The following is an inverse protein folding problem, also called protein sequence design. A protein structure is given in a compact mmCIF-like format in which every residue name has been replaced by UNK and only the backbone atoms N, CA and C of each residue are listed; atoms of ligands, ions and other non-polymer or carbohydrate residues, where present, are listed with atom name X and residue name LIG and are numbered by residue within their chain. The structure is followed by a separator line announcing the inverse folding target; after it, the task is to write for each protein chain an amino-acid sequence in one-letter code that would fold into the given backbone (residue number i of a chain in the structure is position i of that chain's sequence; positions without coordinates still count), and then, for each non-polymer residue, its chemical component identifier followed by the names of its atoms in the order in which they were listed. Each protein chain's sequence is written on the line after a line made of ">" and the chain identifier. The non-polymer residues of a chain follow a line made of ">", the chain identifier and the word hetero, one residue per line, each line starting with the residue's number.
data_IF_230972963301
#
_entry.id   IF_230972963301
#
_cell.length_a   1.000
_cell.length_b   1.000
_cell.length_c   1.000
_cell.angle_alpha   90.00
_cell.angle_beta   90.00
_cell.angle_gamma   90.00
#
_symmetry.space_group_name_H-M   'P 1'
#
loop_
_entity.id
_entity.type
_entity.pdbx_description
1 polymer ?
#
# COMPACT_ATOMS: atom_id res chain seq x y z
N UNK A 1 -7.57 19.64 19.57
CA UNK A 1 -7.28 20.43 18.66
C UNK A 1 -5.76 20.00 17.86
N UNK A 2 -5.97 19.18 16.71
CA UNK A 2 -4.97 19.00 16.05
C UNK A 2 -3.97 19.98 16.12
N UNK A 3 -2.45 20.12 16.37
CA UNK A 3 -1.30 21.09 16.06
C UNK A 3 -1.57 20.93 14.53
N UNK A 4 -1.47 22.89 14.71
CA UNK A 4 -1.67 23.63 13.29
C UNK A 4 -0.80 22.42 11.76
N UNK A 5 -1.51 22.26 11.02
CA UNK A 5 -0.64 21.97 9.73
C UNK A 5 -0.43 23.08 9.24
N UNK A 6 1.00 23.45 9.47
CA UNK A 6 1.77 24.57 9.01
C UNK A 6 2.91 23.86 7.97
N UNK A 7 2.58 23.43 7.00
CA UNK A 7 3.75 23.74 5.61
C UNK A 7 4.73 22.06 5.79
N UNK A 8 3.22 20.93 6.18
CA UNK A 8 4.04 19.91 5.40
C UNK A 8 4.06 19.47 4.22
N UNK A 9 5.40 19.73 3.39
CA UNK A 9 4.93 19.62 1.74
C UNK A 9 5.06 17.74 1.32
N UNK A 10 4.07 17.59 0.90
CA UNK A 10 3.94 16.39 0.45
C UNK A 10 5.11 15.79 -0.75
N UNK A 11 5.43 14.33 -0.68
CA UNK A 11 6.67 14.06 -1.98
C UNK A 11 5.57 13.02 -2.40
N UNK A 12 5.70 13.13 -4.11
CA UNK A 12 5.16 12.42 -5.26
C UNK A 12 6.12 11.35 -5.22
N UNK A 13 5.45 9.91 -5.07
CA UNK A 13 5.97 8.73 -5.27
C UNK A 13 5.33 8.01 -6.54
N UNK A 14 6.69 7.50 -7.30
CA UNK A 14 5.97 6.79 -9.01
C UNK A 14 6.66 5.91 -8.98
N UNK A 15 5.91 4.22 -9.52
CA UNK A 15 6.59 3.39 -10.16
C UNK A 15 6.39 3.44 -11.64
N UNK A 16 7.17 2.96 -12.37
CA UNK A 16 7.57 3.03 -13.69
C UNK A 16 7.25 1.49 -13.91
N UNK A 17 7.33 1.03 -15.52
CA UNK A 17 7.23 0.33 -15.76
C UNK A 17 8.64 -0.72 -16.25
N UNK A 18 9.86 -0.25 -15.97
CA UNK A 18 10.92 -1.01 -15.68
C UNK A 18 11.35 -1.11 -14.55
N UNK A 19 10.46 -1.19 -13.49
CA UNK A 19 10.39 -1.49 -11.85
C UNK A 19 11.31 -0.90 -11.52
N UNK A 20 11.39 0.41 -11.58
CA UNK A 20 12.04 1.60 -10.92
C UNK A 20 10.94 2.46 -9.94
N UNK A 21 10.80 2.83 -8.73
CA UNK A 21 10.22 3.28 -7.63
C UNK A 21 11.02 4.36 -7.51
N UNK A 22 10.15 5.61 -7.85
CA UNK A 22 10.85 7.06 -7.24
C UNK A 22 10.20 7.91 -6.37
N UNK A 23 10.73 8.46 -5.61
CA UNK A 23 10.27 9.75 -4.96
C UNK A 23 10.62 11.24 -5.38
N UNK A 24 9.82 12.00 -6.01
CA UNK A 24 9.81 13.48 -6.22
C UNK A 24 9.72 14.31 -5.11
N UNK A 25 10.39 14.68 -5.20
CA UNK A 25 10.24 16.53 -4.31
C UNK A 25 8.90 17.27 -5.12
N UNK A 26 7.76 18.17 -4.34
CA UNK A 26 6.82 18.62 -5.13
C UNK A 26 7.40 19.53 -5.37
N UNK A 27 8.01 20.17 -5.33
CA UNK A 27 8.55 21.63 -5.31
C UNK A 27 9.71 22.29 -6.53
N UNK A 28 10.50 21.10 -6.05
CA UNK A 28 11.93 21.58 -7.21
C UNK A 28 12.03 20.50 -7.83
N UNK A 29 10.82 19.22 -8.02
CA UNK A 29 10.34 18.20 -9.02
C UNK A 29 11.44 17.41 -9.57
N UNK A 30 12.95 17.14 -8.46
CA UNK A 30 13.92 16.53 -8.31
C UNK A 30 13.97 14.80 -8.15
N UNK A 31 13.92 13.87 -8.64
CA UNK A 31 14.31 12.44 -7.89
C UNK A 31 15.24 12.77 -6.53
N UNK A 32 14.52 12.84 -5.29
CA UNK A 32 15.50 12.53 -4.36
C UNK A 32 15.49 11.43 -3.79
N UNK A 33 14.52 10.06 -3.83
CA UNK A 33 15.26 8.68 -3.77
C UNK A 33 14.92 8.09 -4.90
N UNK A 34 15.55 6.76 -5.20
CA UNK A 34 15.13 5.93 -6.13
C UNK A 34 15.92 4.35 -5.67
N UNK A 35 14.66 3.33 -6.22
CA UNK A 35 14.83 2.00 -5.72
C UNK A 35 14.29 1.21 -7.00
N UNK A 36 15.11 0.37 -7.40
CA UNK A 36 15.12 -0.77 -8.36
C UNK A 36 13.95 -1.84 -7.79
N UNK A 37 12.87 -2.74 -8.04
CA UNK A 37 12.17 -3.47 -7.43
C UNK A 37 12.48 -4.63 -8.36
N UNK A 38 12.60 -6.09 -8.22
CA UNK A 38 12.11 -7.72 -9.05
C UNK A 38 10.74 -6.93 -9.06
N UNK A 39 9.98 -6.49 -10.30
CA UNK A 39 9.11 -6.62 -10.72
C UNK A 39 8.56 -5.33 -11.32
N UNK A 40 7.35 -5.14 -12.03
CA UNK A 40 6.29 -4.26 -12.44
C UNK A 40 5.66 -3.46 -11.63
N UNK A 41 6.00 -2.38 -11.14
CA UNK A 41 5.59 -1.80 -9.86
C UNK A 41 3.30 -1.27 -10.52
N UNK A 42 2.34 -1.82 -9.71
CA UNK A 42 1.31 -1.81 -10.36
C UNK A 42 0.40 -0.88 -9.47
N UNK A 43 0.60 -0.59 -7.71
CA UNK A 43 0.18 0.06 -6.93
C UNK A 43 1.09 0.37 -5.89
N UNK A 44 1.12 1.76 -5.33
CA UNK A 44 2.13 2.27 -4.07
C UNK A 44 1.27 2.45 -2.86
N UNK A 45 1.62 1.97 -1.88
CA UNK A 45 0.60 2.32 -0.43
C UNK A 45 1.82 2.96 0.19
N UNK A 46 1.70 4.25 1.10
CA UNK A 46 3.00 4.90 1.49
C UNK A 46 2.58 4.71 3.36
N UNK A 47 3.83 4.80 3.90
CA UNK A 47 3.61 4.99 5.21
C UNK A 47 4.34 5.88 5.92
N UNK A 48 4.18 6.28 6.71
CA UNK A 48 5.45 7.22 7.74
C UNK A 48 5.68 9.11 7.04
N UNK A 49 6.68 9.80 7.33
CA UNK A 49 6.75 10.77 6.76
C UNK A 49 8.56 10.82 6.19
N UNK A 50 8.83 11.36 5.29
CA UNK A 50 10.11 11.37 4.42
C UNK A 50 11.03 11.47 5.20
N UNK A 51 11.25 13.08 5.50
CA UNK A 51 12.73 12.94 6.41
C UNK A 51 12.72 12.37 7.78
N UNK A 52 11.85 11.58 8.50
CA UNK A 52 11.87 11.14 9.64
C UNK A 52 12.15 9.46 9.07
N UNK A 53 10.97 9.07 9.09
CA UNK A 53 10.33 7.57 8.98
C UNK A 53 9.52 7.16 7.60
N UNK A 54 9.73 7.09 6.87
CA UNK A 54 8.50 6.11 5.41
C UNK A 54 8.82 4.75 5.32
N UNK A 55 7.99 4.27 4.44
CA UNK A 55 7.96 2.89 4.13
C UNK A 55 7.10 2.99 2.58
N UNK A 56 7.30 2.29 1.63
CA UNK A 56 6.79 2.30 0.81
C UNK A 56 6.00 0.71 0.20
N UNK A 57 4.95 0.35 0.46
CA UNK A 57 4.34 -0.97 0.19
C UNK A 57 4.04 -1.03 -1.60
N UNK A 58 4.89 -1.81 -2.38
CA UNK A 58 4.90 -1.53 -3.80
C UNK A 58 4.28 -3.09 -4.20
N UNK A 59 3.15 -2.89 -4.82
CA UNK A 59 2.87 -4.47 -5.39
C UNK A 59 3.13 -4.51 -6.80
N UNK A 60 3.27 -5.53 -7.31
CA UNK A 60 3.85 -6.11 -8.39
C UNK A 60 2.81 -6.46 -9.37
N UNK A 61 2.53 -6.53 -10.48
CA UNK A 61 1.76 -7.21 -11.88
C UNK A 61 2.33 -8.70 -11.49
N UNK A 62 2.96 -9.39 -10.93
CA UNK A 62 3.15 -10.92 -10.28
C UNK A 62 2.66 -11.58 -9.38
N UNK A 63 1.94 -10.43 -8.56
CA UNK A 63 1.39 -10.49 -7.29
C UNK A 63 2.15 -10.75 -5.88
N UNK A 64 3.25 -10.07 -6.05
CA UNK A 64 4.38 -10.30 -5.18
C UNK A 64 4.04 -8.27 -4.40
N UNK A 65 4.56 -8.59 -3.17
CA UNK A 65 4.84 -6.64 -2.56
C UNK A 65 5.93 -6.75 -2.09
N UNK A 66 6.94 -5.80 -2.33
CA UNK A 66 7.98 -5.32 -1.89
C UNK A 66 7.73 -4.57 -0.44
N UNK A 67 8.63 -4.11 0.27
CA UNK A 67 8.17 -3.28 0.95
C UNK A 67 10.03 -2.48 1.16
N UNK A 68 10.29 -0.88 0.32
CA UNK A 68 10.76 -0.01 0.42
C UNK A 68 10.75 1.08 1.80
N UNK A 69 12.00 0.67 2.40
CA UNK A 69 11.96 1.61 3.83
C UNK A 69 13.65 2.55 3.57
N UNK A 70 13.39 3.83 4.19
CA UNK A 70 14.20 4.60 4.34
C UNK A 70 15.43 4.02 5.09
N UNK A 71 16.82 4.72 4.31
CA UNK A 71 17.89 3.97 4.66
C UNK A 71 17.87 2.56 4.77
N UNK A 72 17.80 1.93 3.90
CA UNK A 72 17.85 0.93 3.75
C UNK A 72 17.49 -0.26 2.59
N UNK A 73 18.49 -0.92 2.40
CA UNK A 73 18.52 -1.81 0.73
C UNK A 73 16.90 -2.32 0.64
N UNK A 74 16.90 -2.35 -0.53
CA UNK A 74 15.71 -3.70 -0.84
C UNK A 74 16.18 -4.91 -0.27
N UNK A 75 15.04 -5.47 -0.08
CA UNK A 75 15.27 -6.91 0.06
C UNK A 75 14.90 -8.18 -1.08
N UNK A 76 16.10 -8.14 -1.34
CA UNK A 76 15.66 -9.60 -2.59
C UNK A 76 14.37 -9.77 -2.84
N UNK A 77 14.11 -10.31 -1.49
CA UNK A 77 12.66 -11.64 -1.52
C UNK A 77 11.08 -10.44 -1.35
N UNK A 78 10.12 -10.63 -1.61
CA UNK A 78 8.90 -9.92 -1.47
C UNK A 78 8.80 -9.98 0.30
N UNK A 79 7.82 -8.66 0.59
CA UNK A 79 7.39 -9.57 2.01
C UNK A 79 5.77 -10.32 1.78
N UNK A 80 5.39 -9.91 0.71
CA UNK A 80 3.75 -11.16 0.71
C UNK A 80 4.51 -11.82 -0.94
N UNK A 81 4.01 -12.45 -1.27
CA UNK A 81 3.23 -13.51 -2.21
C UNK A 81 2.08 -14.19 -2.35
N UNK A 82 1.26 -13.20 -3.26
CA UNK A 82 0.35 -13.92 -3.41
C UNK A 82 0.01 -15.14 -3.80
N UNK A 83 -0.96 -15.76 -3.81
CA UNK A 83 -1.20 -17.32 -4.77
C UNK A 83 -1.90 -16.91 -6.28
N UNK A 84 -2.79 -15.78 -6.13
CA UNK A 84 -3.52 -14.89 -7.46
C UNK A 84 -3.24 -13.74 -6.84
N UNK A 85 -3.67 -13.34 -8.33
CA UNK A 85 -3.48 -11.58 -9.00
C UNK A 85 -4.23 -10.89 -7.86
N UNK A 86 -3.14 -9.41 -7.40
CA UNK A 86 -4.07 -8.88 -6.32
C UNK A 86 -4.24 -7.55 -7.17
N UNK A 87 -5.69 -7.30 -6.75
CA UNK A 87 -6.73 -6.42 -7.45
C UNK A 87 -6.84 -5.35 -6.77
N UNK A 88 -6.66 -4.88 -5.52
CA UNK A 88 -6.18 -3.50 -5.00
C UNK A 88 -5.40 -3.94 -3.94
N UNK A 89 -4.56 -3.39 -2.66
CA UNK A 89 -4.58 -3.54 -1.47
C UNK A 89 -4.58 -1.89 -1.08
N UNK A 90 -4.90 -1.55 0.61
CA UNK A 90 -4.41 -0.66 0.95
C UNK A 90 -4.46 -0.72 2.40
N UNK A 91 -3.30 0.76 3.08
CA UNK A 91 -3.52 0.35 4.50
C UNK A 91 -4.87 0.71 5.42
N UNK A 92 -4.61 -0.42 6.45
CA UNK A 92 -5.77 -0.14 7.16
C UNK A 92 -5.11 -0.24 8.63
N UNK A 93 -5.14 0.67 9.45
CA UNK A 93 -3.84 0.70 10.82
C UNK A 93 -2.30 0.46 10.61
N UNK A 94 -2.05 -0.37 11.07
CA UNK A 94 -0.35 -1.05 11.08
C UNK A 94 -0.78 -2.48 10.00
N UNK A 95 -1.60 -2.36 9.55
CA UNK A 95 -1.74 -3.99 8.23
C UNK A 95 -2.28 -3.12 6.90
N UNK A 96 -1.84 -4.01 6.06
CA UNK A 96 -1.63 -3.80 4.93
C UNK A 96 -3.35 -4.97 4.35
N UNK A 97 -4.65 -4.36 4.28
CA UNK A 97 -5.49 -5.15 3.29
C UNK A 97 -5.27 -5.37 2.27
N UNK A 98 -5.02 -6.81 1.64
CA UNK A 98 -4.83 -7.19 0.73
C UNK A 98 -6.19 -7.92 -0.36
N UNK A 99 -6.45 -7.65 -1.23
CA UNK A 99 -7.66 -8.37 -1.92
C UNK A 99 -7.07 -9.07 -3.26
N UNK A 100 -7.39 -10.01 -3.32
CA UNK A 100 -7.53 -11.01 -4.35
C UNK A 100 -7.94 -11.97 -5.65
N UNK A 101 -7.90 -12.34 -6.76
CA UNK A 101 -8.77 -12.31 -7.83
C UNK A 101 -9.55 -13.69 -7.51
N UNK A 102 -9.21 -14.58 -6.32
CA UNK A 102 -9.96 -15.48 -5.50
C UNK A 102 -11.27 -15.03 -4.23
N UNK A 103 -11.44 -13.76 -4.58
CA UNK A 103 -12.38 -13.71 -3.98
C UNK A 103 -11.98 -13.39 -2.25
N UNK A 104 -10.74 -13.34 -1.82
CA UNK A 104 -9.86 -13.13 -0.67
C UNK A 104 -9.36 -12.16 -0.29
N UNK A 105 -10.05 -11.74 0.92
CA UNK A 105 -9.12 -10.41 1.82
C UNK A 105 -8.79 -10.90 2.96
N UNK A 106 -7.43 -10.64 2.18
CA UNK A 106 -6.31 -10.93 3.79
C UNK A 106 -5.60 -9.51 4.44
N UNK A 107 -5.52 -9.60 5.99
CA UNK A 107 -4.77 -8.77 6.35
C UNK A 107 -2.88 -9.25 6.67
N UNK A 108 -2.45 -8.59 6.34
CA UNK A 108 -1.02 -8.45 6.72
C UNK A 108 -0.38 -7.84 7.43
N UNK A 109 0.49 -7.81 8.32
CA UNK A 109 1.37 -7.44 8.87
C UNK A 109 2.29 -6.55 8.15
N UNK A 110 2.82 -5.20 8.79
CA UNK A 110 3.73 -4.58 7.66
C UNK A 110 5.47 -5.50 7.71
N UNK A 111 5.17 -6.48 8.11
CA UNK A 111 6.37 -7.27 8.06
C UNK A 111 5.72 -8.49 7.17
N UNK A 112 4.72 -8.65 6.43
CA UNK A 112 4.27 -9.75 6.01
C UNK A 112 3.42 -10.87 6.55
N UNK A 113 3.66 -10.73 7.45
CA UNK A 113 3.24 -11.97 8.21
C UNK A 113 1.31 -11.97 7.66
N UNK A 114 0.70 -13.30 7.55
CA UNK A 114 -0.66 -13.15 7.31
C UNK A 114 -1.50 -13.23 8.90
N UNK A 115 -2.12 -12.40 9.04
CA UNK A 115 -2.95 -12.02 10.58
C UNK A 115 -4.55 -12.50 10.44
N UNK A 116 -4.97 -12.26 9.13
CA UNK A 116 -6.63 -12.88 9.12
C UNK A 116 -6.89 -12.83 7.34
N UNK A 117 -7.53 -13.52 6.83
CA UNK A 117 -8.39 -14.07 5.67
C UNK A 117 -10.04 -14.32 6.12
N UNK A 118 -10.40 -13.34 4.79
CA UNK A 118 -11.39 -13.19 5.26
C UNK A 118 -12.10 -13.59 3.64
N UNK A 119 -13.51 -14.66 3.22
CA UNK A 119 -13.90 -14.96 2.29
C UNK A 119 -14.62 -14.17 1.93
N UNK A 120 -15.17 -13.13 0.59
CA UNK A 120 -16.02 -12.17 0.40
C UNK A 120 -17.15 -12.79 -0.12
N UNK A 121 -17.25 -14.11 -0.86
CA UNK A 121 -18.60 -14.88 -1.48
C UNK A 121 -18.82 -14.13 -3.05
N UNK A 122 -18.07 -13.22 -3.30
CA UNK A 122 -18.18 -12.17 -4.81
C UNK A 122 -17.00 -11.50 -4.79
N UNK A 123 -16.92 -11.42 -6.48
CA UNK A 123 -15.47 -10.56 -6.78
C UNK A 123 -15.75 -9.39 -6.56
N UNK A 124 -14.42 -9.27 -5.83
CA UNK A 124 -14.14 -7.63 -5.18
C UNK A 124 -13.56 -6.92 -6.20
N UNK A 125 -13.53 -6.18 -6.69
CA UNK A 125 -13.17 -4.65 -7.69
C UNK A 125 -12.34 -3.43 -7.05
N UNK A 126 -12.21 -3.34 -6.05
CA UNK A 126 -11.89 -2.27 -5.08
C UNK A 126 -11.72 -2.39 -3.77
N UNK A 127 -10.61 -1.95 -3.11
CA UNK A 127 -10.44 -1.38 -1.76
C UNK A 127 -10.23 0.12 -1.19
N UNK A 128 -11.17 0.81 -0.69
CA UNK A 128 -10.60 1.88 -0.32
C UNK A 128 -10.60 2.24 1.29
N UNK A 129 -9.54 2.51 1.67
CA UNK A 129 -9.53 3.11 3.44
C UNK A 129 -10.82 3.88 4.15
N UNK A 130 -11.14 3.31 5.00
CA UNK A 130 -12.36 4.10 5.40
C UNK A 130 -12.08 5.06 7.12
N UNK A 131 -12.11 5.45 7.19
CA UNK A 131 -12.15 6.57 8.68
C UNK A 131 -13.38 7.61 9.03
N UNK A 132 -13.80 6.89 10.22
CA UNK A 132 -14.92 7.11 10.97
C UNK A 132 -14.76 8.19 12.04
N UNK A 133 -14.07 9.60 12.13
CA UNK A 133 -13.68 10.55 13.06
C UNK A 133 -14.33 10.51 14.47
N UNK A 134 -15.82 10.37 14.32
CA UNK A 134 -16.81 10.52 15.35
C UNK A 134 -16.57 9.21 16.21
N UNK A 135 -16.47 7.96 15.95
CA UNK A 135 -16.02 6.96 16.74
C UNK A 135 -14.71 6.68 16.79
N UNK A 136 -13.61 6.86 16.24
CA UNK A 136 -12.40 6.66 16.12
C UNK A 136 -12.20 5.41 15.15
N UNK A 137 -13.37 5.02 14.72
CA UNK A 137 -12.74 3.61 13.65
C UNK A 137 -12.43 4.34 12.05
N UNK A 138 -11.43 3.19 11.92
CA UNK A 138 -10.43 2.77 11.00
C UNK A 138 -11.12 1.63 10.39
N UNK A 139 -11.79 1.35 8.69
CA UNK A 139 -11.41 0.28 8.37
C UNK A 139 -11.08 0.41 7.05
N UNK A 140 -11.76 -1.06 6.15
CA UNK A 140 -11.54 -0.64 4.77
C UNK A 140 -13.05 -0.78 3.97
N UNK A 141 -13.04 -0.32 2.82
CA UNK A 141 -14.24 -0.66 2.22
C UNK A 141 -14.13 -1.74 1.23
N UNK A 142 -14.82 -2.51 1.38
CA UNK A 142 -14.58 -3.13 0.11
C UNK A 142 -15.62 -3.33 -0.91
N UNK A 143 -15.50 -3.14 -2.13
CA UNK A 143 -16.23 -2.63 -3.16
C UNK A 143 -16.34 -4.30 -4.31
N UNK A 144 -17.36 -4.61 -4.00
CA UNK A 144 -17.62 -6.02 -4.91
C UNK A 144 -18.45 -5.54 -6.05
N UNK A 145 -18.97 -6.52 -6.78
CA UNK A 145 -19.43 -6.49 -8.35
C UNK A 145 -21.06 -5.74 -7.96
N UNK A 146 -21.81 -5.75 -6.99
CA UNK A 146 -22.99 -4.98 -6.88
C UNK A 146 -23.15 -4.11 -5.86
N UNK A 147 -22.17 -4.22 -4.50
CA UNK A 147 -22.34 -3.68 -3.55
C UNK A 147 -21.05 -2.94 -2.62
N UNK A 148 -21.36 -2.60 -1.43
CA UNK A 148 -19.74 -2.38 -1.03
C UNK A 148 -20.44 -2.75 0.52
N UNK A 149 -19.37 -3.30 1.22
CA UNK A 149 -18.96 -3.87 2.60
C UNK A 149 -18.23 -2.94 2.98
N UNK A 150 -18.53 -3.19 4.97
CA UNK A 150 -17.19 -2.22 5.68
C UNK A 150 -16.35 -3.62 6.61
#
# INVERSE_FOLDING_TARGET
>A
MPKSSLDSIDVLVLGTERGMVRVVDSQAFQIVADCLIPGIPVQIVCYGVFDIEYRLFVSTRDGSIYSIKRDQSLKEKPIITCKTDIISFTRVNKMLAVATTDQMLHFYSFAGKCLNTVSMGESIKGLEPFYYAPKQFEGVLVLLENQVKI
#
